data_IF_000590382210
#
_entry.id   IF_000590382210
#
_cell.length_a   1.000
_cell.length_b   1.000
_cell.length_c   1.000
_cell.angle_alpha   90.00
_cell.angle_beta   90.00
_cell.angle_gamma   90.00
#
_symmetry.space_group_name_H-M   'P 1'
#
loop_
_entity.id
_entity.type
_entity.pdbx_description
1 polymer ?
#
# COMPACT_ATOMS: atom_id res chain seq x y z
N UNK A 1 3.81 -17.91 18.28
CA UNK A 1 4.56 -16.69 18.60
C UNK A 1 4.06 -16.37 17.68
N UNK A 2 3.93 -15.15 17.98
CA UNK A 2 3.32 -13.43 18.01
C UNK A 2 4.38 -12.83 16.48
N UNK A 3 4.18 -13.53 15.60
CA UNK A 3 4.65 -12.62 14.42
C UNK A 3 4.73 -11.35 14.61
N UNK A 4 5.64 -10.69 15.40
CA UNK A 4 5.60 -8.61 14.88
C UNK A 4 6.32 -8.41 13.94
N UNK A 5 7.18 -9.58 13.65
CA UNK A 5 7.88 -8.78 12.47
C UNK A 5 7.68 -8.89 10.80
N UNK A 6 7.83 -7.89 10.04
CA UNK A 6 7.57 -7.37 8.67
C UNK A 6 8.59 -7.64 7.78
N UNK A 7 8.89 -8.38 6.88
CA UNK A 7 9.72 -7.72 6.04
C UNK A 7 9.80 -7.56 5.06
N UNK A 8 10.38 -6.04 4.27
CA UNK A 8 9.84 -5.47 3.29
C UNK A 8 10.98 -6.12 1.99
N UNK A 9 10.10 -6.28 1.05
CA UNK A 9 10.61 -7.19 -0.28
C UNK A 9 10.57 -5.71 -1.11
N UNK A 10 12.56 -5.55 -1.51
CA UNK A 10 12.68 -4.93 -2.78
C UNK A 10 13.18 -5.50 -3.76
N UNK A 11 12.85 -5.43 -4.97
CA UNK A 11 13.05 -6.58 -6.61
C UNK A 11 13.15 -5.38 -7.45
N UNK A 12 13.53 -6.26 -8.72
CA UNK A 12 13.93 -5.65 -9.84
C UNK A 12 12.75 -6.13 -10.68
N UNK A 13 12.51 -7.33 -10.51
CA UNK A 13 11.62 -8.31 -11.20
C UNK A 13 10.76 -9.51 -10.78
N UNK A 14 10.16 -9.89 -11.67
CA UNK A 14 8.98 -11.12 -10.90
C UNK A 14 9.98 -12.31 -10.33
N UNK A 15 11.09 -12.78 -11.31
CA UNK A 15 11.95 -13.78 -10.34
C UNK A 15 12.67 -13.49 -9.55
N UNK A 16 13.15 -12.42 -9.07
CA UNK A 16 13.90 -11.62 -8.00
C UNK A 16 13.05 -11.70 -6.61
N UNK A 17 11.56 -11.18 -6.80
CA UNK A 17 10.42 -11.71 -6.72
C UNK A 17 10.20 -12.99 -5.69
N UNK A 18 9.90 -13.73 -6.59
CA UNK A 18 9.80 -14.95 -6.24
C UNK A 18 10.84 -15.71 -5.39
N UNK A 19 12.06 -15.16 -6.18
CA UNK A 19 13.41 -15.95 -4.97
C UNK A 19 13.11 -15.21 -3.35
N UNK A 20 13.21 -14.50 -3.10
CA UNK A 20 12.85 -13.84 -1.81
C UNK A 20 11.27 -14.49 -1.16
N UNK A 21 10.20 -14.53 -1.94
CA UNK A 21 9.02 -14.99 -1.27
C UNK A 21 9.50 -16.41 -1.19
N UNK A 22 10.16 -17.53 -1.88
CA UNK A 22 10.68 -18.90 -1.69
C UNK A 22 11.40 -18.46 0.13
N UNK A 23 12.43 -17.72 -0.13
CA UNK A 23 13.61 -17.78 1.01
C UNK A 23 12.04 -17.28 2.42
N UNK A 24 11.51 -16.49 2.06
CA UNK A 24 10.34 -16.46 3.14
C UNK A 24 9.56 -17.49 3.72
N UNK A 25 9.11 -17.89 2.85
CA UNK A 25 8.01 -19.25 2.76
C UNK A 25 9.26 -20.54 4.10
N UNK A 26 10.47 -20.65 3.34
CA UNK A 26 11.51 -21.23 4.10
C UNK A 26 11.83 -20.97 5.33
N UNK A 27 11.78 -19.80 5.55
CA UNK A 27 11.92 -19.59 6.89
C UNK A 27 10.88 -19.39 7.59
N UNK A 28 9.83 -19.47 7.22
CA UNK A 28 8.27 -19.39 8.12
C UNK A 28 7.90 -17.67 8.41
N UNK A 29 8.12 -16.60 7.48
CA UNK A 29 8.20 -15.48 7.25
C UNK A 29 6.85 -15.07 6.93
N UNK A 30 6.01 -15.41 7.56
CA UNK A 30 4.62 -15.10 6.71
C UNK A 30 3.99 -13.41 6.65
N UNK A 31 4.62 -12.01 7.30
CA UNK A 31 4.62 -11.10 7.28
C UNK A 31 5.31 -10.25 6.15
N UNK A 32 5.16 -9.87 5.33
CA UNK A 32 5.39 -8.91 3.88
C UNK A 32 5.47 -7.60 4.09
N UNK A 33 6.37 -6.85 3.28
CA UNK A 33 5.67 -5.47 2.56
C UNK A 33 6.49 -5.21 1.63
N UNK A 34 5.02 -4.60 0.99
CA UNK A 34 5.48 -4.50 -0.81
C UNK A 34 5.69 -3.04 -0.89
N UNK A 35 6.94 -2.53 -1.41
CA UNK A 35 7.01 -0.64 -1.40
C UNK A 35 6.92 -0.56 -2.60
N UNK A 36 6.32 0.68 -2.68
CA UNK A 36 6.26 1.09 -4.29
C UNK A 36 6.75 2.15 -4.58
N UNK A 37 8.14 2.40 -4.16
CA UNK A 37 9.28 2.99 -3.92
C UNK A 37 9.91 3.10 -5.68
N UNK A 38 10.54 4.46 -6.08
CA UNK A 38 10.65 4.31 -7.32
C UNK A 38 11.47 3.37 -8.22
N UNK A 39 12.32 2.48 -7.53
CA UNK A 39 12.60 1.41 -8.32
C UNK A 39 11.24 0.11 -9.21
N UNK A 40 10.16 0.43 -8.38
CA UNK A 40 8.81 -0.30 -8.55
C UNK A 40 8.33 0.24 -9.49
N UNK A 41 8.74 0.06 -11.12
CA UNK A 41 7.40 0.56 -11.76
C UNK A 41 5.87 0.18 -12.15
N UNK A 42 4.84 1.35 -12.01
CA UNK A 42 3.40 0.64 -11.93
C UNK A 42 2.93 -0.31 -12.34
N UNK A 43 3.51 -0.73 -13.51
CA UNK A 43 3.35 -2.37 -14.02
C UNK A 43 3.88 -3.27 -13.28
N UNK A 44 4.74 -3.02 -13.04
CA UNK A 44 5.63 -4.28 -12.19
C UNK A 44 4.55 -4.31 -10.66
N UNK A 45 4.62 -3.24 -10.09
CA UNK A 45 3.44 -3.20 -8.94
C UNK A 45 2.39 -4.18 -9.29
N UNK A 46 1.94 -3.67 -10.40
CA UNK A 46 0.37 -4.32 -10.56
C UNK A 46 0.51 -5.74 -10.97
N UNK A 47 1.58 -6.30 -11.74
CA UNK A 47 2.11 -7.62 -12.15
C UNK A 47 2.31 -8.33 -10.79
N UNK A 48 3.06 -7.73 -9.47
CA UNK A 48 3.72 -8.20 -8.28
C UNK A 48 2.01 -8.85 -7.90
N UNK A 49 1.28 -7.81 -8.04
CA UNK A 49 -0.55 -8.19 -6.85
C UNK A 49 -0.82 -9.49 -7.07
N UNK A 50 -0.71 -9.78 -8.65
CA UNK A 50 -1.38 -10.75 -9.35
C UNK A 50 -0.59 -11.85 -9.29
N UNK A 51 0.91 -11.83 -9.50
CA UNK A 51 1.69 -13.09 -8.67
C UNK A 51 1.89 -13.45 -7.57
N UNK A 52 1.62 -12.52 -6.34
CA UNK A 52 1.26 -13.00 -5.15
C UNK A 52 0.56 -13.38 -4.88
N UNK A 53 -0.71 -12.95 -5.20
CA UNK A 53 -2.48 -13.57 -5.15
C UNK A 53 -2.45 -14.81 -5.55
N UNK A 54 -1.55 -15.48 -6.54
CA UNK A 54 -1.85 -17.07 -7.54
C UNK A 54 -0.84 -17.93 -6.89
N UNK A 55 0.44 -17.45 -6.69
CA UNK A 55 1.77 -18.37 -5.85
C UNK A 55 1.64 -18.14 -4.48
N UNK A 56 1.47 -17.38 -3.95
CA UNK A 56 1.88 -16.61 -2.56
C UNK A 56 0.12 -16.21 -1.61
N UNK A 57 -0.74 -17.02 -1.82
CA UNK A 57 -2.01 -16.33 -1.18
C UNK A 57 -1.64 -16.55 0.54
N UNK A 58 -0.99 -17.29 1.30
CA UNK A 58 -0.49 -17.72 2.54
C UNK A 58 0.20 -16.49 3.39
N UNK A 59 0.48 -15.44 2.72
CA UNK A 59 1.16 -14.26 2.97
C UNK A 59 0.44 -13.20 3.51
N UNK A 60 0.40 -12.69 4.77
CA UNK A 60 -0.07 -11.34 5.30
C UNK A 60 0.99 -10.19 4.77
N UNK A 61 0.30 -9.90 3.50
CA UNK A 61 1.17 -8.70 2.18
C UNK A 61 0.30 -7.30 2.64
N UNK A 62 1.35 -6.28 2.94
CA UNK A 62 1.13 -5.05 3.26
C UNK A 62 1.44 -4.70 1.83
N UNK A 63 0.86 -3.70 1.31
CA UNK A 63 0.98 -3.23 0.49
C UNK A 63 1.19 -1.27 0.49
N UNK A 64 2.66 -0.60 0.15
CA UNK A 64 2.37 0.38 0.52
C UNK A 64 2.29 1.71 -1.13
N UNK A 65 0.91 1.74 -1.44
CA UNK A 65 0.77 2.54 -2.35
C UNK A 65 1.30 3.76 -2.33
N UNK A 66 2.48 4.44 -2.98
CA UNK A 66 3.01 5.58 -3.12
C UNK A 66 1.99 6.64 -4.28
N UNK A 67 1.03 7.55 -3.57
CA UNK A 67 0.61 8.48 -4.20
C UNK A 67 1.74 9.31 -5.64
N UNK A 68 2.60 9.59 -4.82
CA UNK A 68 4.02 10.14 -5.64
C UNK A 68 4.66 9.20 -6.52
N UNK A 69 4.88 7.69 -6.63
CA UNK A 69 5.19 7.08 -7.28
C UNK A 69 3.98 6.63 -8.55
N UNK A 70 2.97 6.69 -8.09
CA UNK A 70 1.61 5.93 -8.90
C UNK A 70 0.74 7.37 -9.30
N UNK A 71 1.50 8.83 -9.53
CA UNK A 71 0.74 9.68 -10.05
C UNK A 71 0.65 9.38 -11.07
N UNK A 72 -0.72 10.12 -11.57
CA UNK A 72 -1.26 9.78 -12.81
C UNK A 72 -0.93 11.35 -13.56
N UNK A 73 -1.51 11.83 -14.39
CA UNK A 73 -1.76 12.51 -15.35
C UNK A 73 -2.48 13.87 -14.32
N UNK A 74 -3.05 14.03 -13.40
CA UNK A 74 -4.21 15.01 -12.60
C UNK A 74 -4.55 14.36 -11.41
N UNK A 75 -4.71 14.65 -10.06
CA UNK A 75 -5.16 14.63 -9.14
C UNK A 75 -6.50 13.51 -9.06
N UNK A 76 -7.51 13.47 -10.52
CA UNK A 76 -8.25 13.06 -10.38
C UNK A 76 -8.45 11.47 -10.75
N UNK A 77 -7.82 11.49 -11.63
CA UNK A 77 -6.68 10.28 -12.49
C UNK A 77 -5.79 9.39 -11.51
N UNK A 78 -5.76 10.32 -10.85
CA UNK A 78 -4.39 9.60 -9.51
C UNK A 78 -5.26 8.81 -8.50
N UNK A 79 -6.55 9.46 -8.43
CA UNK A 79 -7.36 8.93 -7.18
C UNK A 79 -8.57 7.69 -7.53
N UNK A 80 -8.77 8.04 -9.01
CA UNK A 80 -9.59 6.39 -9.78
C UNK A 80 -7.99 5.42 -9.85
N UNK A 81 -6.83 5.60 -10.44
CA UNK A 81 -6.46 5.11 -10.29
C UNK A 81 -5.83 4.15 -8.42
N UNK A 82 -5.86 4.90 -7.36
CA UNK A 82 -6.20 4.54 -6.19
C UNK A 82 -7.04 3.78 -5.87
N UNK A 83 -8.40 4.02 -6.56
CA UNK A 83 -9.53 3.87 -6.03
C UNK A 83 -9.87 2.40 -6.84
N UNK A 84 -9.32 2.22 -7.78
CA UNK A 84 -9.20 1.05 -8.73
C UNK A 84 -8.12 -0.06 -8.09
N UNK A 85 -7.26 0.59 -7.28
CA UNK A 85 -6.18 -0.52 -6.80
C UNK A 85 -7.06 -0.83 -5.52
N UNK A 86 -7.51 -0.07 -5.10
CA UNK A 86 -8.42 -0.55 -3.44
C UNK A 86 -9.07 -1.18 -3.85
N UNK A 87 -10.21 -1.44 -4.98
CA UNK A 87 -11.08 -2.34 -5.23
C UNK A 87 -10.63 -3.76 -5.25
N UNK A 88 -9.30 -3.96 -6.38
CA UNK A 88 -9.06 -5.16 -6.77
C UNK A 88 -8.36 -5.19 -5.43
N UNK A 89 -7.95 -4.91 -4.41
CA UNK A 89 -7.07 -5.30 -3.32
C UNK A 89 -8.12 -6.20 -2.19
N UNK A 90 -9.50 -5.83 -2.58
CA UNK A 90 -10.49 -6.06 -1.49
C UNK A 90 -11.24 -7.98 -1.90
N UNK A 91 -10.87 -8.53 -2.45
CA UNK A 91 -10.49 -10.19 -2.48
C UNK A 91 -10.04 -10.51 -2.19
N UNK A 92 -8.69 -10.47 -1.52
CA UNK A 92 -7.88 -10.85 -0.38
C UNK A 92 -7.90 -9.99 0.98
N UNK A 93 -8.37 -11.37 1.98
CA UNK A 93 -8.34 -10.60 3.26
C UNK A 93 -6.90 -10.88 4.06
N UNK A 94 -5.93 -11.62 3.40
CA UNK A 94 -4.68 -11.07 3.68
C UNK A 94 -3.94 -9.86 3.51
N UNK A 95 -4.58 -9.04 2.41
CA UNK A 95 -4.15 -7.76 2.09
C UNK A 95 -4.55 -6.68 2.85
N UNK A 96 -3.64 -5.64 3.09
CA UNK A 96 -3.02 -4.48 3.49
C UNK A 96 -2.86 -3.27 2.44
N UNK A 97 -3.11 -2.40 2.82
CA UNK A 97 -2.61 -1.17 2.03
C UNK A 97 -2.05 -0.19 3.24
N UNK A 98 -0.89 0.15 2.92
CA UNK A 98 -0.46 1.40 3.48
C UNK A 98 -0.12 2.41 2.46
N UNK A 99 -0.71 3.83 2.96
CA UNK A 99 -0.62 4.51 2.16
C UNK A 99 -0.18 6.01 2.26
N UNK A 100 0.69 5.82 1.35
CA UNK A 100 2.35 6.95 1.53
C UNK A 100 1.89 8.34 0.29
N UNK A 101 2.00 9.60 1.22
CA UNK A 101 1.91 10.34 0.50
C UNK A 101 3.58 10.56 -0.68
N UNK A 102 3.91 10.27 0.24
CA UNK A 102 5.74 10.85 -0.76
C UNK A 102 6.18 12.05 -0.89
N UNK A 103 7.14 12.58 -1.61
CA UNK A 103 8.27 13.31 -1.08
C UNK A 103 8.13 14.98 -2.20
N UNK A 104 7.33 14.98 -3.10
CA UNK A 104 7.09 15.87 -3.89
C UNK A 104 6.52 16.54 -3.74
N UNK A 105 6.65 18.18 -3.71
CA UNK A 105 5.65 19.43 -3.09
C UNK A 105 5.23 19.68 -4.59
N UNK A 106 5.57 19.63 -5.30
CA UNK A 106 4.32 19.78 -6.79
C UNK A 106 3.57 19.13 -7.40
N UNK A 107 3.22 17.63 -6.24
CA UNK A 107 1.77 16.82 -6.49
C UNK A 107 0.95 17.11 -5.32
N UNK A 108 0.24 17.95 -6.43
CA UNK A 108 -1.20 18.41 -5.48
C UNK A 108 -2.48 17.02 -4.15
N UNK A 109 -1.54 16.42 -4.75
CA UNK A 109 -2.55 15.20 -4.06
C UNK A 109 -1.58 13.63 -2.78
N UNK A 110 -2.51 14.13 -1.85
CA UNK A 110 -1.90 13.38 -1.03
C UNK A 110 -2.54 12.43 0.07
N UNK A 111 -2.01 11.52 0.55
CA UNK A 111 -2.44 10.62 1.54
C UNK A 111 -4.20 11.17 2.28
N UNK A 112 -4.39 12.24 2.76
CA UNK A 112 -5.16 12.68 3.62
C UNK A 112 -6.09 13.06 2.23
N UNK A 113 -6.32 13.90 1.13
CA UNK A 113 -6.76 14.03 0.03
C UNK A 113 -7.68 12.92 -0.23
N UNK A 114 -6.40 11.70 -0.34
CA UNK A 114 -6.88 10.40 -0.98
C UNK A 114 -7.99 9.55 -0.07
N UNK A 115 -7.50 9.90 1.58
CA UNK A 115 -8.39 8.96 2.50
C UNK A 115 -9.88 9.97 2.47
N UNK A 116 -10.26 11.33 2.35
CA UNK A 116 -11.20 11.76 2.45
C UNK A 116 -11.99 11.21 1.41
N UNK A 117 -11.48 11.58 0.37
CA UNK A 117 -11.88 10.78 -1.05
C UNK A 117 -12.62 9.28 -0.85
N UNK A 118 -12.27 8.56 -0.25
CA UNK A 118 -12.34 6.61 0.16
C UNK A 118 -13.40 6.96 1.00
N UNK A 119 -13.71 8.23 2.19
CA UNK A 119 -14.63 7.71 3.25
C UNK A 119 -15.91 8.41 2.52
N UNK A 120 -15.91 8.37 1.23
CA UNK A 120 -17.09 8.49 0.30
C UNK A 120 -17.61 7.84 -0.26
N UNK A 121 -16.93 6.62 -0.36
CA UNK A 121 -17.32 5.15 -1.33
C UNK A 121 -17.33 4.51 -0.13
N UNK A 122 -18.46 4.24 0.62
CA UNK A 122 -19.16 3.08 1.44
C UNK A 122 -18.85 1.92 1.14
N UNK A 123 -19.26 1.23 0.18
CA UNK A 123 -18.76 -0.11 -0.24
C UNK A 123 -17.46 -0.55 -0.33
N UNK A 124 -16.12 0.36 0.41
CA UNK A 124 -15.18 -0.24 0.33
C UNK A 124 -14.79 -1.11 2.07
N UNK A 125 -14.33 -2.30 1.82
CA UNK A 125 -14.48 -3.25 3.17
C UNK A 125 -12.77 -3.44 2.71
N UNK A 126 -11.29 -2.61 3.23
CA UNK A 126 -10.48 -2.74 2.95
C UNK A 126 -9.69 -2.45 3.99
N UNK A 127 -8.41 -3.13 4.82
CA UNK A 127 -7.49 -2.79 5.80
C UNK A 127 -6.46 -2.01 4.85
N UNK A 128 -7.07 -0.40 5.83
CA UNK A 128 -6.59 1.09 5.19
C UNK A 128 -5.35 0.98 6.09
N UNK A 129 -4.37 1.46 6.08
CA UNK A 129 -3.06 2.49 6.93
C UNK A 129 -2.67 4.03 6.33
N UNK A 130 -2.44 4.56 6.94
CA UNK A 130 -1.35 6.02 6.03
C UNK A 130 0.04 5.66 7.33
N UNK A 131 0.89 6.07 6.77
CA UNK A 131 2.41 6.82 6.54
C UNK A 131 1.77 8.22 7.02
N UNK A 132 2.08 8.30 8.82
CA UNK A 132 1.83 9.98 9.17
C UNK A 132 3.26 10.23 9.67
N UNK A 133 3.37 12.02 8.95
CA UNK A 133 4.48 12.39 9.80
C UNK A 133 3.87 12.95 10.85
N UNK A 134 4.39 12.53 12.51
CA UNK A 134 3.39 13.25 13.52
C UNK A 134 3.79 14.86 13.94
N UNK A 135 4.84 15.07 13.01
CA UNK A 135 5.19 16.63 12.71
C UNK A 135 4.33 17.87 12.21
N UNK A 136 3.01 17.05 11.49
CA UNK A 136 2.66 17.97 10.86
C UNK A 136 1.02 18.09 11.11
N UNK A 137 0.94 19.04 12.40
CA UNK A 137 0.42 19.19 13.42
C UNK A 137 -1.07 19.37 12.22
N UNK A 138 -1.00 19.84 11.21
CA UNK A 138 -1.87 20.24 10.59
C UNK A 138 -3.42 19.25 10.09
N UNK A 139 -3.07 17.98 10.35
CA UNK A 139 -4.03 16.50 10.25
C UNK A 139 -4.45 16.32 11.25
N UNK A 140 -4.10 16.44 12.64
CA UNK A 140 -4.42 15.98 13.21
C UNK A 140 -5.95 15.43 13.56
N UNK A 141 -6.91 16.77 13.70
CA UNK A 141 -8.03 16.37 13.79
C UNK A 141 -8.65 15.65 12.80
N UNK A 142 -8.57 15.82 11.53
CA UNK A 142 -8.95 14.47 10.43
C UNK A 142 -8.86 12.96 10.88
N UNK A 143 -7.86 12.55 11.48
CA UNK A 143 -7.70 11.31 11.94
C UNK A 143 -8.60 11.10 12.97
N UNK A 144 -8.75 11.94 13.97
CA UNK A 144 -9.75 11.20 15.33
C UNK A 144 -11.20 11.13 14.86
N UNK A 145 -11.82 11.17 13.54
CA UNK A 145 -12.98 10.88 13.33
C UNK A 145 -13.04 9.48 12.02
N UNK A 146 -11.59 9.24 11.29
CA UNK A 146 -11.76 7.95 10.84
C UNK A 146 -11.30 6.67 11.51
N UNK A 147 -12.19 5.40 11.11
CA UNK A 147 -12.13 4.23 11.52
C UNK A 147 -11.10 3.60 10.44
N UNK A 148 -9.60 4.34 10.90
CA UNK A 148 -8.60 3.59 9.94
C UNK A 148 -7.13 3.62 10.66
N UNK A 149 -6.57 2.53 11.02
CA UNK A 149 -5.30 1.97 12.01
C UNK A 149 -4.16 3.26 11.24
N UNK A 150 -3.73 4.11 12.06
CA UNK A 150 -2.53 4.90 11.69
C UNK A 150 -1.35 4.06 12.20
N UNK A 151 -0.61 4.17 11.37
CA UNK A 151 0.98 3.56 11.37
C UNK A 151 2.06 4.88 11.62
N UNK A 152 2.57 5.12 12.70
CA UNK A 152 3.19 5.72 12.62
C UNK A 152 4.90 5.49 12.11
N UNK A 153 5.39 6.40 11.55
CA UNK A 153 6.46 5.92 10.84
C UNK A 153 7.51 6.93 10.81
#
# INVERSE_FOLDING_TARGET
>A
MNNKIRFELSFKNISQLDNKLNFCKLNNIKNINIPCKGLIKKDLFNSTIKYISKNYNEFNVTYHYSLYHQYSKNKEKSYQDFLDFVKSSQTNKNYKILLVSGSNKKKNFNSVDALVCLKKEKSLKVKLGIAYNPYLKKYYNIFSNMDCKIYLI
#
